data_IF_368765615225
#
_entry.id   IF_368765615225
#
_cell.length_a   1.000
_cell.length_b   1.000
_cell.length_c   1.000
_cell.angle_alpha   90.00
_cell.angle_beta   90.00
_cell.angle_gamma   90.00
#
_symmetry.space_group_name_H-M   'P 1'
#
loop_
_entity.id
_entity.type
_entity.pdbx_description
1 polymer ?
#
# COMPACT_ATOMS: atom_id res chain seq x y z
N UNK A 1 4.85 -21.18 -18.84
CA UNK A 1 5.42 -19.72 -18.80
C UNK A 1 4.67 -19.28 -20.20
N UNK A 2 4.09 -18.38 -19.95
CA UNK A 2 3.44 -17.98 -21.70
C UNK A 2 4.45 -16.59 -22.31
N UNK A 3 5.19 -16.78 -23.24
CA UNK A 3 6.15 -15.62 -23.50
C UNK A 3 5.71 -14.04 -23.68
N UNK A 4 4.35 -14.06 -23.25
CA UNK A 4 3.92 -12.71 -23.01
C UNK A 4 4.14 -12.11 -21.40
N UNK A 5 3.89 -12.86 -20.51
CA UNK A 5 4.53 -12.66 -19.02
C UNK A 5 6.45 -12.54 -18.87
N UNK A 6 6.84 -13.05 -19.47
CA UNK A 6 7.98 -12.95 -20.03
C UNK A 6 8.47 -11.54 -20.24
N UNK A 7 7.83 -10.92 -21.22
CA UNK A 7 8.25 -9.56 -21.75
C UNK A 7 8.31 -8.97 -20.34
N UNK A 8 7.75 -8.45 -19.34
CA UNK A 8 7.87 -7.68 -18.75
C UNK A 8 8.88 -8.31 -17.37
N UNK A 9 8.96 -9.38 -17.52
CA UNK A 9 9.89 -9.87 -16.21
C UNK A 9 11.42 -9.54 -16.58
N UNK A 10 11.77 -9.96 -18.16
CA UNK A 10 12.82 -9.60 -18.92
C UNK A 10 12.87 -7.96 -18.88
N UNK A 11 11.79 -6.86 -18.45
CA UNK A 11 12.54 -5.74 -18.85
C UNK A 11 12.89 -5.07 -17.41
N UNK A 12 12.26 -5.96 -16.05
CA UNK A 12 12.65 -5.69 -14.71
C UNK A 12 13.68 -6.36 -14.66
N UNK A 13 14.41 -7.44 -14.97
CA UNK A 13 15.53 -7.83 -15.45
C UNK A 13 16.38 -7.25 -16.17
N UNK A 14 16.57 -6.87 -16.80
CA UNK A 14 17.54 -5.41 -18.05
C UNK A 14 17.36 -4.38 -16.64
N UNK A 15 16.32 -3.65 -16.06
CA UNK A 15 16.31 -2.85 -14.61
C UNK A 15 17.08 -2.95 -13.54
N UNK A 16 17.17 -4.41 -13.42
CA UNK A 16 18.32 -5.25 -12.63
C UNK A 16 19.56 -4.73 -12.35
N UNK A 17 19.96 -5.17 -13.58
CA UNK A 17 21.52 -5.40 -14.36
C UNK A 17 22.22 -3.86 -13.88
N UNK A 18 20.96 -2.78 -14.43
CA UNK A 18 21.34 -1.52 -14.09
C UNK A 18 21.42 -1.23 -13.32
N UNK A 19 20.40 -1.59 -12.21
CA UNK A 19 20.64 -1.15 -10.58
C UNK A 19 22.00 -1.75 -10.11
N UNK A 20 22.65 -3.05 -10.75
CA UNK A 20 23.56 -3.67 -9.89
C UNK A 20 25.02 -2.89 -10.30
N UNK A 21 24.89 -2.69 -11.64
CA UNK A 21 25.86 -2.09 -12.03
C UNK A 21 25.91 -0.07 -12.27
N UNK A 22 25.40 0.04 -10.87
CA UNK A 22 24.92 1.50 -10.86
C UNK A 22 24.50 2.23 -12.02
N UNK A 23 24.28 1.55 -13.05
CA UNK A 23 24.32 2.56 -14.63
C UNK A 23 22.59 3.40 -14.12
N UNK A 24 21.87 3.41 -13.37
CA UNK A 24 20.61 4.51 -13.04
C UNK A 24 21.07 5.77 -12.74
N UNK A 25 20.22 6.53 -13.17
CA UNK A 25 19.43 8.01 -13.27
C UNK A 25 19.52 8.35 -11.46
N UNK A 26 20.72 9.40 -11.25
CA UNK A 26 20.59 10.09 -9.16
C UNK A 26 19.00 10.03 -8.89
N UNK A 27 18.07 10.37 -9.82
CA UNK A 27 17.59 10.78 -9.38
C UNK A 27 16.56 9.38 -9.12
N UNK A 28 16.24 8.42 -9.44
CA UNK A 28 16.17 6.83 -9.34
C UNK A 28 17.06 6.29 -8.13
N UNK A 29 18.31 6.42 -7.90
CA UNK A 29 19.07 6.23 -6.96
C UNK A 29 18.62 6.79 -5.60
N UNK A 30 18.58 8.28 -5.70
CA UNK A 30 17.72 9.06 -4.25
C UNK A 30 16.77 8.68 -4.09
N UNK A 31 15.24 7.81 -5.01
CA UNK A 31 14.53 7.39 -4.59
C UNK A 31 14.42 6.04 -3.89
N UNK A 32 15.48 5.35 -4.34
CA UNK A 32 15.67 3.88 -3.70
C UNK A 32 16.36 4.10 -2.38
N UNK A 33 16.82 5.35 -2.01
CA UNK A 33 17.97 5.52 -1.30
C UNK A 33 17.00 6.10 0.36
N UNK A 34 16.06 6.93 -0.63
CA UNK A 34 14.82 7.59 0.79
C UNK A 34 14.27 6.38 1.05
N UNK A 35 13.69 5.07 0.10
CA UNK A 35 12.83 3.94 0.53
C UNK A 35 13.63 3.60 1.45
N UNK A 36 14.99 3.55 0.92
CA UNK A 36 15.40 2.29 1.87
C UNK A 36 15.52 2.75 3.85
N UNK A 37 15.78 4.12 3.87
CA UNK A 37 16.18 4.91 4.33
C UNK A 37 15.06 5.36 5.43
N UNK A 38 13.81 5.69 5.21
CA UNK A 38 12.98 6.60 5.37
C UNK A 38 11.38 6.01 5.44
N UNK A 39 11.63 4.74 4.25
CA UNK A 39 10.28 3.99 4.24
C UNK A 39 9.46 4.67 3.64
N UNK A 40 9.86 5.95 2.86
CA UNK A 40 9.30 6.13 1.46
C UNK A 40 10.26 7.11 0.69
N UNK A 41 9.15 7.29 -0.44
CA UNK A 41 10.25 8.34 -1.58
C UNK A 41 10.48 9.36 -1.39
N UNK A 42 10.12 10.25 -0.76
CA UNK A 42 10.16 11.83 -0.34
C UNK A 42 11.69 12.06 0.57
N UNK A 43 11.98 10.90 1.35
CA UNK A 43 12.66 10.79 2.71
C UNK A 43 12.24 11.50 3.95
N UNK A 44 11.24 12.09 4.11
CA UNK A 44 10.14 12.35 4.69
C UNK A 44 9.78 11.43 6.07
N UNK A 45 10.62 12.62 7.05
CA UNK A 45 10.39 11.67 9.14
C UNK A 45 9.32 10.84 8.94
N UNK A 46 9.34 9.61 9.27
CA UNK A 46 8.48 8.70 9.85
C UNK A 46 7.26 8.87 10.76
N UNK A 47 7.96 9.74 11.54
CA UNK A 47 7.08 10.74 12.62
C UNK A 47 5.72 11.35 12.23
N UNK A 48 5.97 11.97 10.85
CA UNK A 48 4.66 12.66 9.89
C UNK A 48 3.79 11.79 9.13
N UNK A 49 4.07 10.76 9.02
CA UNK A 49 3.43 9.75 8.22
C UNK A 49 1.92 9.75 8.74
N UNK A 50 1.11 9.81 9.64
CA UNK A 50 -0.24 9.72 10.22
C UNK A 50 -0.80 10.85 11.27
N UNK A 51 0.16 12.10 10.86
CA UNK A 51 0.05 13.67 11.76
C UNK A 51 -1.37 13.82 11.10
N UNK A 52 -1.68 13.44 9.86
CA UNK A 52 -3.09 13.83 9.55
C UNK A 52 -4.16 12.96 10.36
N UNK A 53 -3.48 12.12 10.51
CA UNK A 53 -4.43 10.97 11.15
C UNK A 53 -5.24 10.61 12.46
N UNK A 54 -5.35 12.11 13.44
CA UNK A 54 -5.29 11.77 14.60
C UNK A 54 -6.88 10.88 15.75
N UNK A 55 -7.74 11.15 14.42
CA UNK A 55 -8.91 10.49 14.94
C UNK A 55 -8.95 9.31 14.21
N UNK A 56 -7.80 8.30 13.48
CA UNK A 56 -8.29 7.00 13.32
C UNK A 56 -7.50 6.65 14.05
N UNK A 57 -7.43 5.19 14.63
CA UNK A 57 -6.92 4.14 15.66
C UNK A 57 -6.02 3.67 15.00
N UNK A 58 -4.80 3.06 15.59
CA UNK A 58 -3.82 1.75 15.57
C UNK A 58 -4.71 0.61 15.15
N UNK A 59 -4.00 -0.25 14.44
CA UNK A 59 -4.59 -1.79 13.97
C UNK A 59 -4.23 -2.68 14.94
N UNK A 60 -5.52 -3.07 15.49
CA UNK A 60 -5.43 -4.25 16.72
C UNK A 60 -5.64 -5.96 16.37
N UNK A 61 -5.08 -6.83 17.08
CA UNK A 61 -5.64 -8.35 16.40
C UNK A 61 -6.50 -9.02 16.07
N UNK A 62 -8.00 -8.24 17.01
CA UNK A 62 -9.43 -8.06 16.96
C UNK A 62 -10.06 -7.23 15.26
N UNK A 63 -8.95 -6.44 14.73
CA UNK A 63 -9.45 -5.71 13.67
C UNK A 63 -9.65 -6.38 12.47
N UNK A 64 -10.95 -6.57 11.69
CA UNK A 64 -11.47 -7.27 10.50
C UNK A 64 -10.63 -7.17 9.30
N UNK A 65 -9.97 -5.59 8.84
CA UNK A 65 -8.71 -5.16 8.01
C UNK A 65 -8.11 -4.47 8.95
N UNK A 66 -6.61 -4.20 8.46
CA UNK A 66 -5.95 -3.42 8.87
C UNK A 66 -5.87 -2.29 7.22
N UNK A 67 -5.89 -1.23 7.29
CA UNK A 67 -5.93 -0.11 6.24
C UNK A 67 -4.59 0.45 6.04
N UNK A 68 -4.02 -0.47 4.88
CA UNK A 68 -2.73 0.09 4.73
C UNK A 68 -2.59 1.48 3.87
N UNK A 69 -2.42 2.21 4.22
CA UNK A 69 -2.37 3.85 3.36
C UNK A 69 -1.87 4.05 2.49
N UNK A 70 -0.72 3.59 2.52
CA UNK A 70 0.07 3.63 1.40
C UNK A 70 1.27 5.38 1.41
N UNK A 71 2.27 5.58 0.93
CA UNK A 71 3.27 6.59 1.10
C UNK A 71 2.26 7.95 0.54
N UNK A 72 1.32 7.84 -0.70
CA UNK A 72 0.81 8.94 -1.04
C UNK A 72 -0.50 9.11 -0.18
N UNK A 73 -1.39 8.07 0.56
CA UNK A 73 -2.11 8.60 1.34
C UNK A 73 -1.71 8.87 2.74
N UNK A 74 -0.38 8.79 2.77
CA UNK A 74 0.19 9.34 4.16
C UNK A 74 1.08 10.88 3.97
N UNK A 75 1.26 10.96 2.82
CA UNK A 75 2.39 12.37 2.70
C UNK A 75 1.99 13.75 1.95
N UNK A 76 0.71 13.41 0.91
CA UNK A 76 0.23 14.16 0.36
C UNK A 76 -1.34 14.20 0.47
N UNK A 77 -1.75 15.37 0.60
CA UNK A 77 -2.66 16.17 1.31
C UNK A 77 -4.11 15.72 0.57
N UNK A 78 -4.09 15.47 -0.79
CA UNK A 78 -5.35 15.05 -1.55
C UNK A 78 -5.34 13.38 -1.38
N UNK A 79 -4.24 13.00 -0.99
CA UNK A 79 -4.32 11.26 -0.26
C UNK A 79 -4.77 10.96 0.94
N UNK A 80 -4.45 12.67 1.93
CA UNK A 80 -5.10 12.22 3.35
C UNK A 80 -6.66 12.61 3.21
N UNK A 81 -6.70 13.49 2.12
CA UNK A 81 -8.49 13.48 2.42
C UNK A 81 -9.19 12.51 1.60
N UNK A 82 -8.33 11.45 1.14
CA UNK A 82 -9.12 10.50 0.31
C UNK A 82 -8.92 9.44 1.42
N UNK A 83 -7.75 9.11 2.37
CA UNK A 83 -7.78 7.87 3.20
C UNK A 83 -8.59 8.65 4.81
N UNK A 84 -8.73 10.01 5.11
CA UNK A 84 -10.17 10.01 5.96
C UNK A 84 -11.33 9.98 5.27
N UNK A 85 -11.71 10.16 4.71
CA UNK A 85 -13.01 9.95 3.56
C UNK A 85 -13.17 8.39 3.38
N UNK A 86 -11.97 7.23 3.09
CA UNK A 86 -12.19 6.15 3.03
C UNK A 86 -12.27 5.63 4.69
N UNK A 87 -11.65 5.90 5.61
CA UNK A 87 -11.99 5.87 6.88
C UNK A 87 -13.32 6.31 7.45
N UNK A 88 -14.30 7.13 7.56
CA UNK A 88 -15.46 7.56 7.66
C UNK A 88 -16.40 6.79 7.41
N UNK A 89 -16.32 6.09 5.98
CA UNK A 89 -17.15 5.61 5.16
C UNK A 89 -16.82 3.74 5.92
N UNK A 90 -15.98 3.65 6.30
CA UNK A 90 -15.66 2.31 7.04
C UNK A 90 -16.34 2.47 8.11
N UNK A 91 -16.13 3.77 9.33
CA UNK A 91 -16.79 3.77 10.20
C UNK A 91 -18.19 3.68 10.83
N UNK A 92 -18.89 4.41 9.48
CA UNK A 92 -20.60 4.37 8.84
C UNK A 92 -20.96 3.36 8.51
N UNK A 93 -20.22 2.65 8.00
CA UNK A 93 -20.42 0.84 7.57
C UNK A 93 -20.23 -0.14 9.00
N UNK A 94 -19.82 0.42 10.05
CA UNK A 94 -19.36 -0.67 10.87
C UNK A 94 -18.68 -1.51 10.88
N UNK A 95 -17.28 -1.21 9.85
CA UNK A 95 -16.59 -2.00 9.30
C UNK A 95 -15.05 -2.05 10.54
N UNK A 96 -14.49 -3.10 11.10
CA UNK A 96 -13.75 -2.97 12.31
C UNK A 96 -12.39 -3.02 11.69
N UNK A 97 -11.78 -1.58 11.57
CA UNK A 97 -10.23 -1.49 10.92
C UNK A 97 -9.36 -0.44 11.89
N UNK A 98 -8.17 -0.49 11.60
CA UNK A 98 -7.18 0.76 11.98
C UNK A 98 -6.06 0.15 11.10
N UNK A 99 -4.79 1.41 11.00
CA UNK A 99 -3.73 1.92 10.54
C UNK A 99 -2.73 1.12 11.17
N UNK A 100 -1.47 1.32 10.80
CA UNK A 100 0.26 1.34 10.95
C UNK A 100 0.70 2.29 11.19
N UNK A 101 0.12 3.42 10.60
CA UNK A 101 0.89 5.20 11.26
C UNK A 101 2.15 4.72 10.90
N UNK A 102 3.14 5.17 11.59
CA UNK A 102 4.36 6.21 11.43
C UNK A 102 5.05 4.91 11.59
N UNK A 103 4.73 3.30 11.58
CA UNK A 103 5.30 1.61 11.49
C UNK A 103 5.12 1.18 10.30
N UNK A 104 4.18 2.01 9.71
CA UNK A 104 3.74 1.71 8.13
C UNK A 104 5.22 2.11 7.10
N UNK A 105 5.50 1.04 6.57
CA UNK A 105 7.06 1.42 5.28
C UNK A 105 6.15 0.98 3.83
N UNK A 106 7.22 1.76 2.92
CA UNK A 106 6.49 1.16 1.14
C UNK A 106 6.12 0.00 1.04
N UNK A 107 5.43 -0.28 0.28
CA UNK A 107 4.92 -1.24 -0.19
C UNK A 107 5.96 -2.21 -1.24
N UNK A 108 6.76 -1.21 -1.62
CA UNK A 108 7.48 -1.14 -2.92
C UNK A 108 7.81 -1.68 -4.43
N UNK A 109 6.17 -1.29 -4.80
CA UNK A 109 5.93 -1.72 -6.10
C UNK A 109 7.04 -1.26 -7.06
N UNK A 110 6.96 0.35 -6.87
CA UNK A 110 8.09 0.62 -7.49
C UNK A 110 9.48 0.54 -7.36
N UNK A 111 10.10 0.00 -6.68
CA UNK A 111 10.99 -0.69 -6.20
C UNK A 111 11.49 -1.91 -6.27
N UNK A 112 9.80 -2.77 -7.01
CA UNK A 112 10.24 -4.21 -7.99
C UNK A 112 10.46 -3.64 -9.47
N UNK A 113 9.50 -2.63 -9.57
CA UNK A 113 9.61 -2.36 -11.46
C UNK A 113 10.77 -1.91 -11.54
N UNK A 114 11.64 -0.82 -10.39
CA UNK A 114 12.96 -0.21 -11.11
C UNK A 114 13.77 -1.14 -10.80
N UNK A 115 13.52 -2.57 -10.47
CA UNK A 115 14.48 -3.50 -10.68
C UNK A 115 15.35 -3.88 -9.13
N UNK A 116 15.19 -3.07 -8.07
CA UNK A 116 15.89 -2.89 -6.84
C UNK A 116 15.61 -4.35 -6.22
N UNK A 117 15.57 -5.51 -6.47
CA UNK A 117 15.21 -6.87 -5.92
C UNK A 117 15.88 -6.81 -4.24
N UNK A 118 16.51 -6.61 -3.78
CA UNK A 118 16.91 -6.57 -2.70
C UNK A 118 16.46 -6.12 -1.87
N UNK A 119 16.20 -4.58 -2.27
CA UNK A 119 15.18 -3.67 -1.28
C UNK A 119 13.51 -3.87 -1.47
N UNK A 120 13.63 -4.65 -2.31
CA UNK A 120 11.92 -5.31 -2.47
C UNK A 120 11.65 -6.10 -1.82
N UNK A 121 12.85 -7.46 -1.42
CA UNK A 121 12.58 -8.41 -0.31
C UNK A 121 12.49 -7.92 0.73
N UNK A 122 13.45 -7.06 1.30
CA UNK A 122 13.55 -7.01 2.49
C UNK A 122 12.43 -5.77 2.77
N UNK A 123 11.68 -5.04 2.11
CA UNK A 123 10.59 -4.41 2.19
C UNK A 123 9.45 -5.36 2.53
N UNK A 124 9.31 -6.32 1.73
CA UNK A 124 8.33 -7.01 1.58
C UNK A 124 8.09 -8.24 2.78
N UNK A 125 8.91 -8.38 3.21
CA UNK A 125 9.52 -9.88 4.51
C UNK A 125 9.43 -8.46 5.49
N UNK A 126 9.57 -7.10 5.90
CA UNK A 126 9.47 -6.27 6.91
C UNK A 126 7.76 -6.21 7.00
N UNK A 127 7.03 -5.88 5.48
CA UNK A 127 6.04 -5.65 6.18
C UNK A 127 5.08 -6.85 6.23
N UNK A 128 5.20 -7.74 6.25
CA UNK A 128 4.38 -9.19 6.11
C UNK A 128 4.74 -9.23 7.38
N UNK A 129 6.72 -9.89 7.86
CA UNK A 129 6.10 -9.70 9.48
C UNK A 129 5.56 -8.87 10.63
N UNK A 130 5.28 -7.23 9.93
CA UNK A 130 4.43 -6.71 10.83
C UNK A 130 2.97 -7.33 10.84
N UNK A 131 2.65 -7.55 9.66
CA UNK A 131 1.04 -7.94 9.42
C UNK A 131 0.96 -9.14 10.24
N UNK A 132 1.90 -10.10 10.66
CA UNK A 132 2.11 -11.67 10.80
C UNK A 132 2.37 -11.19 12.62
N UNK A 133 2.78 -10.48 12.98
CA UNK A 133 2.79 -9.86 14.55
C UNK A 133 1.93 -9.27 14.96
N UNK A 134 1.18 -8.46 14.37
CA UNK A 134 0.10 -7.75 14.63
C UNK A 134 -1.49 -8.52 14.43
N UNK A 135 -1.57 -9.94 13.80
CA UNK A 135 -2.35 -10.87 13.58
C UNK A 135 -3.17 -11.00 12.40
N UNK A 136 -3.08 -9.79 11.45
CA UNK A 136 -3.62 -9.52 10.70
C UNK A 136 -4.08 -10.24 9.89
N UNK A 137 -5.43 -10.51 8.99
CA UNK A 137 -5.88 -11.06 8.25
C UNK A 137 -6.29 -10.84 6.63
N UNK A 138 -6.38 -9.50 6.90
CA UNK A 138 -6.96 -8.63 5.83
C UNK A 138 -6.73 -7.76 5.50
N UNK A 139 -5.90 -7.10 4.53
CA UNK A 139 -5.37 -5.88 4.54
C UNK A 139 -6.36 -4.80 3.29
N UNK A 140 -6.70 -3.52 3.41
CA UNK A 140 -7.53 -2.98 2.43
C UNK A 140 -6.56 -1.53 2.40
N UNK A 141 -6.77 -0.94 1.20
CA UNK A 141 -5.60 -0.37 0.90
C UNK A 141 -6.20 0.73 -0.81
N UNK A 142 -6.21 2.21 -0.75
CA UNK A 142 -6.64 2.79 -1.50
C UNK A 142 -5.57 2.74 -2.84
N UNK A 143 -4.51 2.16 -2.80
CA UNK A 143 -3.55 2.15 -3.79
C UNK A 143 -3.57 1.40 -4.73
N UNK A 144 -3.66 1.21 -5.55
CA UNK A 144 -3.49 -0.04 -6.76
C UNK A 144 -2.20 -0.45 -6.96
N UNK A 145 -1.10 0.03 -6.52
CA UNK A 145 0.19 -0.17 -6.67
C UNK A 145 0.70 -1.10 -5.21
N UNK A 146 0.04 -0.24 -4.05
CA UNK A 146 0.18 -1.17 -2.94
C UNK A 146 -0.67 -2.48 -3.28
N UNK A 147 -2.16 -2.40 -3.57
CA UNK A 147 -2.79 -4.01 -4.02
C UNK A 147 -2.20 -4.72 -4.81
N UNK A 148 -1.41 -4.90 -5.75
CA UNK A 148 -0.81 -5.34 -6.22
C UNK A 148 0.37 -5.83 -6.38
N UNK A 149 1.27 -5.15 -5.41
CA UNK A 149 2.72 -5.28 -4.56
C UNK A 149 2.16 -6.88 -3.92
N UNK A 150 1.21 -5.90 -2.90
CA UNK A 150 0.75 -7.59 -1.73
C UNK A 150 -0.10 -8.97 -2.45
N UNK A 151 -1.04 -8.43 -3.45
CA UNK A 151 -1.74 -9.51 -3.86
C UNK A 151 -0.64 -10.51 -4.40
N UNK A 152 0.28 -10.19 -5.50
CA UNK A 152 0.12 -10.55 -6.63
C UNK A 152 2.14 -10.77 -6.26
N UNK A 153 3.24 -10.58 -5.58
CA UNK A 153 4.25 -10.32 -5.04
C UNK A 153 5.05 -10.59 -3.78
N UNK A 154 3.76 -10.47 -2.95
CA UNK A 154 3.86 -10.62 -1.31
C UNK A 154 3.61 -12.51 -1.05
N UNK A 155 2.85 -13.43 -1.90
CA UNK A 155 2.23 -14.50 -1.93
C UNK A 155 3.79 -15.39 -1.35
N UNK A 156 4.97 -15.26 -1.41
CA UNK A 156 6.57 -15.47 -1.37
C UNK A 156 6.80 -15.48 -0.16
N UNK A 157 6.52 -14.61 0.73
CA UNK A 157 6.81 -13.79 2.02
C UNK A 157 6.04 -14.74 2.78
N UNK A 158 4.41 -14.34 2.87
CA UNK A 158 3.63 -14.80 3.52
C UNK A 158 2.11 -14.30 3.04
N UNK A 159 1.47 -14.70 3.39
CA UNK A 159 -0.35 -14.94 2.68
C UNK A 159 -0.92 -13.99 3.81
N UNK A 160 -1.94 -13.41 3.21
CA UNK A 160 -3.15 -12.56 3.68
C UNK A 160 -4.04 -12.14 2.87
N UNK A 161 -5.23 -12.04 3.15
CA UNK A 161 -6.32 -10.97 2.02
C UNK A 161 -6.02 -9.64 1.67
N UNK A 162 -5.79 -9.44 0.08
CA UNK A 162 -5.29 -8.40 -0.05
C UNK A 162 -7.05 -7.62 -0.77
N UNK A 163 -7.18 -6.46 -0.39
CA UNK A 163 -8.98 -6.09 -1.13
C UNK A 163 -8.33 -4.56 -1.26
N UNK A 164 -8.49 -4.37 -3.04
CA UNK A 164 -8.41 -2.97 -3.20
C UNK A 164 -9.85 -2.18 -2.24
N UNK A 165 -9.90 -0.43 -1.97
CA UNK A 165 -10.92 0.00 -1.33
C UNK A 165 -12.31 -0.05 -2.59
N UNK A 166 -12.15 -0.45 -3.86
CA UNK A 166 -13.30 -0.06 -4.67
C UNK A 166 -13.94 -1.41 -4.35
N UNK A 167 -13.21 -2.47 -3.98
CA UNK A 167 -13.50 -3.98 -4.11
C UNK A 167 -14.43 -4.20 -2.63
N UNK A 168 -14.42 -3.43 -1.69
CA UNK A 168 -14.55 -3.40 -0.08
C UNK A 168 -16.02 -2.19 -0.29
N UNK A 169 -15.96 -1.15 -0.58
CA UNK A 169 -16.55 -0.33 -1.16
C UNK A 169 -17.88 -1.17 -1.99
N UNK A 170 -17.90 -1.64 -2.86
CA UNK A 170 -18.97 -2.46 -3.91
C UNK A 170 -20.02 -3.44 -2.88
N UNK A 171 -18.96 -4.16 -1.90
CA UNK A 171 -19.57 -4.87 -1.04
C UNK A 171 -20.48 -4.77 -0.38
N UNK A 172 -19.81 -3.15 0.51
CA UNK A 172 -20.79 -2.88 1.70
C UNK A 172 -22.32 -2.32 0.84
N UNK A 173 -21.95 -1.74 0.04
CA UNK A 173 -23.23 -1.13 -1.41
C UNK A 173 -24.23 -2.09 -1.08
N UNK A 174 -23.54 -3.37 -1.84
CA UNK A 174 -24.46 -4.73 -2.16
C UNK A 174 -24.85 -4.56 -0.81
N UNK A 175 -24.56 -4.86 0.58
CA UNK A 175 -25.01 -4.87 1.98
C UNK A 175 -26.18 -3.92 2.18
N UNK A 176 -26.05 -3.09 1.81
CA UNK A 176 -26.87 -2.32 1.95
C UNK A 176 -26.20 -1.05 3.59
N UNK A 177 -24.84 -1.45 3.46
CA UNK A 177 -24.19 -0.52 4.99
C UNK A 177 -23.67 0.41 4.68
N UNK A 178 -23.82 1.00 3.12
CA UNK A 178 -23.64 2.14 2.58
C UNK A 178 -25.03 2.69 1.63
N UNK A 179 -25.66 4.00 2.03
CA UNK A 179 -26.36 4.27 1.09
C UNK A 179 -25.94 5.17 -0.25
N UNK A 180 -26.53 5.17 -0.97
CA UNK A 180 -25.99 5.62 -2.35
C UNK A 180 -27.63 6.56 -2.51
N UNK A 181 -26.87 8.30 -2.20
CA UNK A 181 -28.35 9.26 -2.74
C UNK A 181 -27.69 9.21 -4.12
N UNK A 182 -29.57 9.40 -4.53
CA UNK A 182 -29.50 9.46 -5.65
C UNK A 182 -28.39 11.55 -6.10
N UNK A 183 -27.67 11.24 -6.86
CA UNK A 183 -27.01 12.35 -7.83
C UNK A 183 -27.92 12.80 -8.03
N UNK A 184 -28.38 14.10 -7.94
CA UNK A 184 -29.05 15.29 -9.16
C UNK A 184 -27.68 15.39 -10.16
N UNK A 185 -26.85 14.80 -10.69
CA UNK A 185 -26.31 15.24 -12.01
C UNK A 185 -27.11 15.38 -12.97
N UNK A 186 -27.11 16.70 -13.87
CA UNK A 186 -27.61 16.65 -15.17
C UNK A 186 -26.30 16.23 -16.18
N UNK A 187 -26.69 15.09 -16.35
CA UNK A 187 -25.83 14.52 -17.75
C UNK A 187 -26.33 15.37 -18.95
#
# INVERSE_FOLDING_TARGET
MKFSDDIVDWIVSARSDMVEKSLVLPEIRDFLNNISKHGNPWGTARSKRDAWAEEIRRCKPDDEYLFYVGCVGSYEERGQRMAMNFAELLDEAEVSFGILGAEEDCDGNEVYTLGEMGLFQELAKKNVQKLKELGVKKVVTLSPHAYNSMKNKYPRFGDFQVFHYTQLLLEMIQQGKIGLSELKAKV
#
